data_IF_092206004731
#
_entry.id   IF_092206004731
#
_cell.length_a   1.000
_cell.length_b   1.000
_cell.length_c   1.000
_cell.angle_alpha   90.00
_cell.angle_beta   90.00
_cell.angle_gamma   90.00
#
_symmetry.space_group_name_H-M   'P 1'
#
loop_
_entity.id
_entity.type
_entity.pdbx_description
1 polymer ?
#
# COMPACT_ATOMS: atom_id res chain seq x y z
N UNK A 1 -6.20 -8.15 7.78
CA UNK A 1 -6.14 -7.38 8.97
C UNK A 1 -5.98 -5.75 8.89
N UNK A 2 -7.01 -5.14 9.54
CA UNK A 2 -7.13 -3.94 8.77
C UNK A 2 -6.43 -2.49 10.17
N UNK A 3 -5.42 -2.07 9.53
CA UNK A 3 -4.33 -1.17 10.00
C UNK A 3 -4.18 0.44 10.00
N UNK A 4 -3.99 1.31 10.49
CA UNK A 4 -4.56 3.15 10.54
C UNK A 4 -2.84 3.61 10.53
N UNK A 5 -3.17 4.81 10.36
CA UNK A 5 -2.00 5.54 10.64
C UNK A 5 -1.38 5.23 11.39
N UNK A 6 -1.70 5.08 12.83
CA UNK A 6 -1.45 4.99 14.13
C UNK A 6 0.09 3.70 14.27
N UNK A 7 -0.50 2.57 13.35
CA UNK A 7 0.33 1.58 13.36
C UNK A 7 1.60 1.32 12.21
N UNK A 8 1.68 2.77 11.49
CA UNK A 8 3.02 3.03 10.56
C UNK A 8 4.26 3.40 11.01
N UNK A 9 5.35 3.06 10.83
CA UNK A 9 5.38 1.89 9.76
C UNK A 9 4.86 0.33 9.55
N UNK A 10 4.10 -0.34 8.85
CA UNK A 10 3.68 -1.41 8.93
C UNK A 10 3.62 -2.25 7.43
N UNK A 11 4.33 -3.18 7.53
CA UNK A 11 4.02 -4.65 6.56
C UNK A 11 2.67 -5.27 6.24
N UNK A 12 1.97 -4.51 5.48
CA UNK A 12 1.09 -5.61 5.00
C UNK A 12 0.91 -6.18 3.90
N UNK A 13 0.21 -7.74 4.18
CA UNK A 13 -0.05 -8.64 3.93
C UNK A 13 -0.93 -8.72 2.63
N UNK A 14 -0.70 -9.61 1.33
CA UNK A 14 -2.00 -9.58 0.51
C UNK A 14 -3.39 -9.74 1.34
N UNK A 15 -3.81 -8.69 0.57
CA UNK A 15 -5.22 -8.62 0.75
C UNK A 15 -5.97 -7.75 2.29
N UNK A 16 -4.59 -7.45 3.33
CA UNK A 16 -4.89 -6.29 4.03
C UNK A 16 -4.92 -5.08 3.60
N UNK A 17 -5.62 -4.16 4.33
CA UNK A 17 -6.01 -2.74 3.75
C UNK A 17 -5.01 -1.62 5.24
N UNK A 18 -4.71 -0.72 4.37
CA UNK A 18 -4.06 0.19 6.22
C UNK A 18 -4.89 1.74 5.44
N UNK A 19 -5.61 1.79 6.44
CA UNK A 19 -6.60 3.60 6.33
C UNK A 19 -5.57 4.62 7.15
N UNK A 20 -5.77 5.88 5.69
CA UNK A 20 -4.62 6.88 5.89
C UNK A 20 -5.39 8.10 6.25
N UNK A 21 -4.62 9.32 6.57
CA UNK A 21 -5.80 10.98 6.85
C UNK A 21 -6.27 10.63 5.46
N UNK A 22 -7.49 11.50 5.73
CA UNK A 22 -8.35 12.17 4.44
C UNK A 22 -8.70 11.32 3.47
N UNK A 23 -9.45 10.11 4.41
CA UNK A 23 -9.87 8.71 3.70
C UNK A 23 -9.00 7.84 2.78
N UNK A 24 -8.23 8.49 2.30
CA UNK A 24 -7.67 6.84 1.88
C UNK A 24 -7.53 5.98 2.45
N UNK A 25 -7.75 4.55 1.78
CA UNK A 25 -7.16 3.21 1.94
C UNK A 25 -5.99 2.95 0.88
N UNK A 26 -5.20 1.83 1.40
CA UNK A 26 -4.13 1.04 0.37
C UNK A 26 -4.46 -0.13 1.05
N UNK A 27 -4.54 -1.00 -0.50
CA UNK A 27 -4.26 -2.68 0.13
C UNK A 27 -3.35 -3.12 -1.47
N UNK A 28 -3.22 -3.83 -1.12
CA UNK A 28 -2.54 -4.77 -2.54
C UNK A 28 -3.05 -5.82 -3.02
N UNK A 29 -2.79 -6.49 -4.01
CA UNK A 29 -3.27 -7.95 -4.45
C UNK A 29 -1.69 -8.22 -4.92
N UNK A 30 -1.40 -9.15 -4.85
CA UNK A 30 0.04 -10.03 -5.62
C UNK A 30 -0.33 -10.55 -7.05
N UNK A 31 0.50 -10.48 -8.34
CA UNK A 31 -0.01 -10.76 -9.31
C UNK A 31 1.47 -11.27 -9.90
N UNK A 32 1.27 -12.45 -9.51
CA UNK A 32 2.81 -12.95 -9.75
C UNK A 32 4.43 -12.24 -8.86
N UNK A 33 5.45 -11.57 -9.60
CA UNK A 33 5.74 -11.17 -9.09
C UNK A 33 5.53 -9.68 -8.80
N UNK A 34 4.83 -8.65 -9.76
CA UNK A 34 4.38 -7.60 -9.11
C UNK A 34 3.44 -7.21 -7.96
N UNK A 35 3.24 -6.36 -7.75
CA UNK A 35 2.15 -5.94 -6.45
C UNK A 35 1.20 -4.71 -7.34
N UNK A 36 0.23 -4.90 -6.88
CA UNK A 36 -1.05 -4.18 -7.65
C UNK A 36 -1.60 -3.81 -6.73
N UNK A 37 -1.59 -2.33 -6.46
CA UNK A 37 -1.51 -1.32 -5.15
C UNK A 37 -2.85 -0.94 -5.60
N UNK A 38 -3.85 -0.84 -5.03
CA UNK A 38 -5.21 0.25 -5.32
C UNK A 38 -5.42 1.23 -4.15
N UNK A 39 -6.03 1.92 -4.41
CA UNK A 39 -6.10 3.37 -3.12
C UNK A 39 -7.78 3.50 -3.29
N UNK A 40 -7.94 3.93 -2.08
CA UNK A 40 -9.45 3.45 -1.66
C UNK A 40 -10.02 1.99 -1.94
N UNK A 41 -11.41 2.15 -2.31
CA UNK A 41 -12.51 0.90 -3.15
C UNK A 41 -12.06 0.97 -4.49
N UNK A 42 -11.61 1.19 -5.12
CA UNK A 42 -11.11 1.15 -6.60
C UNK A 42 -11.00 -0.19 -7.18
N UNK A 43 -11.53 -0.50 -8.41
CA UNK A 43 -11.76 -1.65 -8.68
C UNK A 43 -10.65 -2.16 -9.47
N UNK A 44 -9.93 -1.16 -10.49
CA UNK A 44 -9.13 -1.54 -10.49
C UNK A 44 -7.47 -0.98 -9.96
N UNK A 45 -6.40 -1.55 -10.06
CA UNK A 45 -5.32 -1.14 -9.00
C UNK A 45 -4.56 0.14 -10.02
N UNK A 46 -4.71 1.03 -8.87
CA UNK A 46 -4.26 2.22 -9.58
C UNK A 46 -2.67 2.24 -9.96
N UNK A 47 -1.92 1.77 -9.38
CA UNK A 47 -0.69 1.43 -9.99
C UNK A 47 0.11 0.30 -9.90
N UNK A 48 0.76 -0.50 -10.65
CA UNK A 48 1.36 -1.85 -10.40
C UNK A 48 3.59 -1.49 -10.21
N UNK A 49 3.49 -1.92 -8.56
CA UNK A 49 5.04 -1.68 -8.37
C UNK A 49 5.47 -2.83 -8.19
N UNK A 50 6.64 -3.50 -8.77
CA UNK A 50 7.98 -4.46 -8.78
C UNK A 50 8.26 -4.26 -7.04
N UNK A 51 9.21 -5.60 -6.83
CA UNK A 51 10.21 -5.27 -5.19
C UNK A 51 11.01 -4.72 -5.81
N UNK A 52 11.95 -3.79 -4.73
CA UNK A 52 13.12 -3.02 -4.96
C UNK A 52 12.68 -1.49 -5.71
N UNK A 53 11.38 -1.34 -6.14
CA UNK A 53 10.44 -0.27 -6.24
C UNK A 53 10.13 0.82 -5.12
N UNK A 54 9.88 2.03 -5.07
CA UNK A 54 9.70 2.96 -4.19
C UNK A 54 8.43 3.58 -4.79
N UNK A 55 7.41 3.99 -4.26
CA UNK A 55 6.41 4.73 -4.78
C UNK A 55 5.90 5.58 -3.71
N UNK A 56 6.24 6.92 -3.92
CA UNK A 56 5.88 8.47 -3.11
C UNK A 56 4.39 8.75 -3.27
N UNK A 57 3.30 9.50 -1.99
CA UNK A 57 2.43 9.64 -2.34
C UNK A 57 2.31 10.77 -1.44
N UNK A 58 0.91 11.32 -1.51
CA UNK A 58 0.81 12.45 -0.50
C UNK A 58 -0.63 12.22 -0.33
N UNK A 59 -1.12 12.19 1.17
CA UNK A 59 -2.64 11.77 1.53
C UNK A 59 -2.73 12.65 3.14
N UNK A 60 -3.92 13.43 3.05
CA UNK A 60 -4.07 14.09 4.53
C UNK A 60 -3.54 15.15 4.53
N UNK A 61 -2.13 15.35 4.21
CA UNK A 61 -1.31 16.43 4.42
C UNK A 61 -0.11 15.96 5.09
N UNK A 62 0.10 14.51 4.78
CA UNK A 62 0.94 13.90 5.37
C UNK A 62 2.06 13.11 3.65
N UNK A 63 3.12 12.57 3.80
CA UNK A 63 3.90 12.10 2.70
C UNK A 63 4.01 10.35 3.13
N UNK A 64 3.65 9.58 2.24
CA UNK A 64 3.59 8.22 2.55
C UNK A 64 4.31 7.57 1.13
N UNK A 65 4.94 6.47 1.92
CA UNK A 65 6.16 5.45 1.20
C UNK A 65 5.25 4.06 0.85
N UNK A 66 5.25 3.28 -0.76
CA UNK A 66 5.24 2.33 -0.76
C UNK A 66 5.92 2.04 -1.02
N UNK A 67 6.68 0.62 -0.37
CA UNK A 67 7.95 -0.20 -0.87
C UNK A 67 7.65 -2.06 -0.84
N UNK A 68 7.33 -2.38 -2.23
CA UNK A 68 7.15 -4.00 -1.89
C UNK A 68 8.61 -4.03 -2.02
N UNK A 69 8.05 -5.59 -1.01
CA UNK A 69 8.95 -6.72 -0.26
C UNK A 69 9.26 -7.74 -1.73
N UNK A 70 10.13 -8.37 -1.94
CA UNK A 70 10.16 -9.41 -2.63
C UNK A 70 9.37 -10.78 -1.95
N UNK A 71 9.08 -10.73 -0.75
CA UNK A 71 8.08 -11.55 -0.20
C UNK A 71 6.70 -11.01 -0.40
N UNK A 72 5.68 -11.86 0.12
CA UNK A 72 4.13 -11.41 -0.37
C UNK A 72 3.84 -10.42 0.54
N UNK A 73 4.64 -9.42 0.64
CA UNK A 73 4.29 -8.34 1.55
C UNK A 73 4.80 -6.82 0.88
N UNK A 74 3.96 -5.78 1.70
CA UNK A 74 4.15 -4.31 0.92
C UNK A 74 4.57 -3.18 2.22
N UNK A 75 5.69 -2.45 2.88
CA UNK A 75 5.85 -1.86 3.33
C UNK A 75 5.39 -0.47 3.15
N UNK A 76 4.14 -0.43 4.34
CA UNK A 76 3.72 0.96 4.32
C UNK A 76 4.21 2.20 5.36
N UNK A 77 4.73 3.40 4.92
CA UNK A 77 5.53 4.40 6.06
C UNK A 77 5.29 6.15 5.71
#
# INVERSE_FOLDING_TARGET
MDYTEADLPVRLHHGEIVSLPGGASVRFDSNGEAKDVFFGDEFNPSLQLFPGMVHEFETGGKKFRLVPDFDDTMLVE
#
